data_IF_489933017646
#
_entry.id   IF_489933017646
#
_cell.length_a   1.000
_cell.length_b   1.000
_cell.length_c   1.000
_cell.angle_alpha   90.00
_cell.angle_beta   90.00
_cell.angle_gamma   90.00
#
_symmetry.space_group_name_H-M   'P 1'
#
loop_
_entity.id
_entity.type
_entity.pdbx_description
1 polymer ?
#
# COMPACT_ATOMS: atom_id res chain seq x y z
N UNK A 1 -1.50 1.57 17.57
CA UNK A 1 -2.01 0.10 18.10
C UNK A 1 -2.00 -0.61 16.73
N UNK A 2 -3.04 -0.19 15.44
CA UNK A 2 -3.25 -1.02 14.66
C UNK A 2 -2.36 -2.09 14.01
N UNK A 3 -1.01 -0.83 13.36
CA UNK A 3 0.26 -1.14 13.20
C UNK A 3 0.47 -2.47 13.68
N UNK A 4 1.25 -2.76 15.31
CA UNK A 4 1.38 -3.75 15.68
C UNK A 4 0.85 -5.22 15.96
N UNK A 5 -0.68 -5.32 15.96
CA UNK A 5 -1.25 -5.61 15.69
C UNK A 5 -1.39 -6.46 14.35
N UNK A 6 -1.62 -5.59 13.41
CA UNK A 6 -1.39 -5.85 11.98
C UNK A 6 -0.19 -6.87 11.74
N UNK A 7 1.10 -6.23 12.15
CA UNK A 7 2.59 -7.24 12.04
C UNK A 7 2.51 -8.41 12.84
N UNK A 8 1.54 -8.82 13.91
CA UNK A 8 1.10 -9.87 14.63
C UNK A 8 0.83 -10.82 13.74
N UNK A 9 0.20 -10.12 13.15
CA UNK A 9 -1.02 -10.96 12.35
C UNK A 9 -1.07 -11.50 10.98
N UNK A 10 -0.29 -10.74 10.56
CA UNK A 10 0.25 -10.94 9.23
C UNK A 10 1.69 -10.36 8.83
N UNK A 11 2.90 -10.74 7.93
CA UNK A 11 4.07 -10.01 7.17
C UNK A 11 3.16 -9.10 6.24
N UNK A 12 3.60 -8.00 7.09
CA UNK A 12 3.33 -6.66 5.96
C UNK A 12 4.14 -7.21 4.55
N UNK A 13 3.74 -6.05 3.50
CA UNK A 13 4.16 -6.13 1.66
C UNK A 13 5.45 -5.29 2.37
N UNK A 14 6.68 -5.28 1.89
CA UNK A 14 8.14 -4.23 1.87
C UNK A 14 7.18 -2.90 1.15
N UNK A 15 6.36 -2.91 0.29
CA UNK A 15 5.98 -1.71 -0.41
C UNK A 15 4.73 -0.65 0.43
N UNK A 16 4.07 -1.91 0.81
CA UNK A 16 2.89 -1.00 2.28
C UNK A 16 2.84 0.18 2.64
N UNK A 17 2.91 1.35 2.41
CA UNK A 17 2.66 2.32 3.31
C UNK A 17 1.39 2.96 4.08
N UNK A 18 0.59 2.23 3.54
CA UNK A 18 -0.87 1.90 4.82
C UNK A 18 -0.29 1.37 6.00
N UNK A 19 -0.86 1.64 7.37
CA UNK A 19 -1.11 0.98 8.44
C UNK A 19 0.73 0.57 9.10
N UNK A 20 1.65 1.20 8.47
CA UNK A 20 3.22 0.46 9.24
C UNK A 20 3.70 1.78 9.83
N UNK A 21 4.48 1.57 10.54
CA UNK A 21 5.80 2.50 11.19
C UNK A 21 6.83 2.84 10.22
N UNK A 22 5.94 3.65 9.53
CA UNK A 22 7.44 4.40 8.47
C UNK A 22 6.61 5.65 7.87
N UNK A 23 7.42 6.27 7.05
CA UNK A 23 7.15 7.60 6.16
C UNK A 23 5.96 6.36 5.18
N UNK A 24 4.61 7.44 5.49
CA UNK A 24 3.38 6.95 4.62
C UNK A 24 3.60 7.09 3.90
N UNK A 25 1.90 7.56 3.22
CA UNK A 25 2.05 8.23 1.23
C UNK A 25 3.39 9.38 1.21
N UNK A 26 3.36 10.05 2.01
CA UNK A 26 4.44 11.13 1.83
C UNK A 26 5.53 10.67 0.82
N UNK A 27 6.15 9.55 0.84
CA UNK A 27 7.12 8.90 0.44
C UNK A 27 7.00 8.50 -1.22
N UNK A 28 5.60 7.87 -1.20
CA UNK A 28 5.24 7.57 -2.80
C UNK A 28 4.88 9.26 -3.47
N UNK A 29 4.10 10.11 -3.33
CA UNK A 29 4.12 11.29 -3.49
C UNK A 29 5.21 11.89 -3.59
N UNK A 30 6.51 12.15 -2.60
CA UNK A 30 7.78 12.66 -3.13
C UNK A 30 8.28 11.96 -3.80
N UNK A 31 8.44 10.53 -4.21
CA UNK A 31 8.79 9.56 -5.63
C UNK A 31 8.00 10.37 -7.08
N UNK A 32 6.67 10.51 -6.92
CA UNK A 32 5.80 10.46 -8.31
C UNK A 32 6.61 12.44 -8.72
N UNK A 33 6.50 12.84 -7.07
CA UNK A 33 7.29 14.32 -7.67
C UNK A 33 8.66 14.39 -8.29
N UNK A 34 9.66 13.50 -8.15
CA UNK A 34 11.04 13.47 -8.55
C UNK A 34 10.64 12.85 -9.96
N UNK A 35 9.51 11.76 -10.46
CA UNK A 35 9.26 10.92 -11.47
C UNK A 35 9.10 11.82 -12.89
N UNK A 36 8.14 12.74 -12.02
CA UNK A 36 7.23 13.33 -13.16
C UNK A 36 8.09 14.34 -14.15
N UNK A 37 8.93 15.44 -13.24
CA UNK A 37 9.89 16.32 -14.04
C UNK A 37 11.00 15.70 -14.49
N UNK A 38 11.16 14.26 -14.14
CA UNK A 38 12.85 13.42 -14.63
C UNK A 38 12.11 13.13 -15.94
N UNK A 39 10.74 12.35 -15.71
CA UNK A 39 10.58 11.98 -17.49
C UNK A 39 10.19 12.36 -18.39
N UNK A 40 9.34 13.83 -18.06
CA UNK A 40 9.84 14.98 -18.90
C UNK A 40 10.80 15.52 -19.76
N UNK A 41 12.10 16.07 -18.90
CA UNK A 41 13.31 15.95 -19.66
C UNK A 41 14.02 15.01 -20.17
N UNK A 42 13.84 13.71 -19.71
CA UNK A 42 14.15 12.67 -21.30
C UNK A 42 13.21 12.52 -21.86
N UNK A 43 11.46 12.56 -22.43
CA UNK A 43 11.12 12.80 -22.94
C UNK A 43 10.77 11.24 -22.93
N UNK A 44 10.43 10.67 -22.25
CA UNK A 44 10.01 9.15 -22.03
C UNK A 44 8.02 9.43 -20.72
N UNK A 45 7.37 8.24 -21.40
CA UNK A 45 6.35 8.50 -21.12
C UNK A 45 6.22 7.81 -19.52
N UNK A 46 5.76 8.33 -19.01
CA UNK A 46 5.20 7.85 -17.39
C UNK A 46 3.36 7.84 -17.24
N UNK A 47 3.19 6.32 -16.75
CA UNK A 47 2.22 6.10 -16.32
C UNK A 47 1.77 6.24 -15.47
N UNK A 48 0.30 6.73 -14.40
CA UNK A 48 0.06 6.43 -13.32
C UNK A 48 -1.15 5.74 -13.01
N UNK A 49 -1.28 4.42 -12.63
CA UNK A 49 -3.01 4.10 -11.66
C UNK A 49 -3.12 4.36 -10.74
N UNK A 50 -4.10 4.56 -10.31
CA UNK A 50 -4.79 5.00 -9.45
C UNK A 50 -5.94 4.36 -9.03
N UNK A 51 -6.18 3.19 -8.02
CA UNK A 51 -7.12 2.25 -7.61
C UNK A 51 -7.49 2.40 -6.57
N UNK A 52 -8.58 2.30 -6.42
CA UNK A 52 -9.42 2.83 -4.80
C UNK A 52 -10.59 1.37 -4.99
N UNK A 53 -10.76 0.63 -3.02
CA UNK A 53 -11.38 -0.08 -3.10
C UNK A 53 -12.86 -0.11 -2.48
N UNK A 54 -13.64 0.05 -3.14
CA UNK A 54 -15.47 0.16 -2.31
C UNK A 54 -15.57 -0.32 -0.76
N UNK A 55 -15.67 0.64 0.07
CA UNK A 55 -16.20 -0.45 1.26
C UNK A 55 -14.66 -1.90 1.55
N UNK A 56 -13.81 -1.23 1.49
CA UNK A 56 -12.58 -1.95 1.85
C UNK A 56 -12.43 -2.31 3.06
N UNK A 57 -12.98 -2.38 4.21
CA UNK A 57 -12.91 -2.96 4.96
C UNK A 57 -14.52 -4.02 5.46
N UNK A 58 -15.81 -3.41 4.72
CA UNK A 58 -17.14 -4.20 5.53
C UNK A 58 -17.00 -5.20 3.86
N UNK A 59 -16.52 -5.11 2.84
CA UNK A 59 -16.55 -6.34 1.72
C UNK A 59 -15.93 -7.39 2.12
N UNK A 60 -14.54 -7.36 3.20
CA UNK A 60 -13.90 -8.52 3.30
C UNK A 60 -14.53 -9.64 3.58
N UNK A 61 -14.69 -10.80 3.36
CA UNK A 61 -15.53 -11.92 3.91
C UNK A 61 -14.42 -12.28 5.05
N UNK A 62 -14.77 -12.92 5.84
CA UNK A 62 -14.26 -13.36 7.17
C UNK A 62 -13.59 -14.78 6.61
N UNK A 63 -13.96 -15.56 6.13
CA UNK A 63 -13.46 -16.58 5.70
C UNK A 63 -12.17 -16.49 5.19
N UNK A 64 -11.71 -15.44 3.89
CA UNK A 64 -10.52 -14.82 3.82
C UNK A 64 -9.67 -14.58 5.00
N UNK A 65 -9.89 -14.18 6.00
CA UNK A 65 -9.64 -13.42 6.73
C UNK A 65 -8.98 -14.76 8.11
N UNK A 66 -9.71 -15.76 7.91
CA UNK A 66 -9.49 -16.72 9.02
C UNK A 66 -8.93 -17.75 8.64
N UNK A 67 -8.57 -17.45 6.58
CA UNK A 67 -7.37 -19.08 6.03
C UNK A 67 -6.19 -17.72 6.19
N UNK A 68 -6.44 -16.73 6.01
CA UNK A 68 -4.98 -16.03 6.45
C UNK A 68 -4.56 -16.50 7.80
N UNK A 69 -5.22 -16.43 8.95
CA UNK A 69 -4.62 -16.46 10.18
C UNK A 69 -4.00 -17.96 10.61
N UNK A 70 -5.46 -19.14 9.38
CA UNK A 70 -4.82 -20.73 10.26
C UNK A 70 -3.60 -21.07 9.52
N UNK A 71 -2.99 -19.79 8.17
CA UNK A 71 -1.82 -19.98 7.35
C UNK A 71 -0.31 -20.20 7.93
N UNK A 72 -0.33 -19.68 9.11
CA UNK A 72 0.36 -19.23 9.98
C UNK A 72 0.78 -20.31 11.44
#
# INVERSE_FOLDING_TARGET
ILTARLTKACPTNTRQRGFIRSAGCSRNLKLLQLLIPNTKREHRPLGVVFIDLVKAFDTVSHSHIIWLLNRR
#
